data_IF_983000655701
#
_entry.id   IF_983000655701
#
_cell.length_a   1.000
_cell.length_b   1.000
_cell.length_c   1.000
_cell.angle_alpha   90.00
_cell.angle_beta   90.00
_cell.angle_gamma   90.00
#
_symmetry.space_group_name_H-M   'P 1'
#
loop_
_entity.id
_entity.type
_entity.pdbx_description
1 polymer ?
#
# COMPACT_ATOMS: atom_id res chain seq x y z
N UNK A 1 6.65 -31.72 8.18
CA UNK A 1 6.66 -30.57 8.83
C UNK A 1 6.28 -29.55 8.40
N UNK A 2 5.71 -28.90 8.01
CA UNK A 2 5.42 -27.44 7.45
C UNK A 2 5.83 -26.36 8.25
N UNK A 3 7.01 -25.96 8.15
CA UNK A 3 7.49 -24.92 9.47
C UNK A 3 6.39 -23.83 9.18
N UNK A 4 6.10 -23.28 10.49
CA UNK A 4 5.34 -22.84 11.12
C UNK A 4 5.86 -21.05 10.09
N UNK A 5 5.34 -20.36 8.89
CA UNK A 5 6.25 -19.37 8.19
C UNK A 5 5.14 -18.36 8.86
N UNK A 6 6.03 -17.11 9.62
CA UNK A 6 5.49 -16.20 10.64
C UNK A 6 4.59 -15.16 9.47
N UNK A 7 3.74 -14.47 9.65
CA UNK A 7 2.79 -14.01 9.28
C UNK A 7 3.30 -12.72 8.57
N UNK A 8 4.75 -12.37 9.04
CA UNK A 8 5.45 -10.87 8.30
C UNK A 8 5.94 -12.18 6.71
N UNK A 9 6.45 -13.33 7.09
CA UNK A 9 7.13 -13.95 5.52
C UNK A 9 6.04 -14.42 4.69
N UNK A 10 4.89 -14.54 5.52
CA UNK A 10 3.29 -14.73 4.71
C UNK A 10 3.62 -13.56 3.76
N UNK A 11 3.18 -12.73 4.34
CA UNK A 11 3.16 -11.24 3.71
C UNK A 11 4.28 -11.02 2.68
N UNK A 12 5.06 -11.27 2.52
CA UNK A 12 6.32 -10.78 1.99
C UNK A 12 6.18 -11.90 1.05
N UNK A 13 5.32 -12.58 0.17
CA UNK A 13 4.66 -13.34 -0.73
C UNK A 13 4.53 -12.20 -1.64
N UNK A 14 3.93 -11.29 -1.23
CA UNK A 14 2.89 -10.38 -2.06
C UNK A 14 1.44 -10.98 -2.32
N UNK A 15 1.03 -12.46 -2.05
CA UNK A 15 -0.07 -12.91 -2.22
C UNK A 15 -1.09 -12.04 -2.04
N UNK A 16 -1.69 -11.17 -1.01
CA UNK A 16 -2.50 -10.06 -0.30
C UNK A 16 -2.80 -9.24 -1.56
N UNK A 17 -1.78 -9.16 -2.63
CA UNK A 17 -2.22 -8.24 -3.87
C UNK A 17 -2.77 -8.75 -4.36
N UNK A 18 -2.49 -9.79 -5.00
CA UNK A 18 -3.30 -10.60 -6.19
C UNK A 18 -4.34 -11.10 -5.35
N UNK A 19 -4.81 -11.36 -4.34
CA UNK A 19 -6.14 -11.98 -3.33
C UNK A 19 -6.84 -10.14 -3.42
N UNK A 20 -6.16 -9.29 -3.72
CA UNK A 20 -7.34 -8.23 -3.36
C UNK A 20 -7.10 -7.75 -1.72
N UNK A 21 -6.06 -8.49 -1.19
CA UNK A 21 -6.44 -8.55 0.51
C UNK A 21 -5.73 -6.96 1.48
N UNK A 22 -6.51 -6.73 2.10
CA UNK A 22 -5.91 -5.35 2.70
C UNK A 22 -5.20 -5.35 3.89
N UNK A 23 -4.13 -4.83 4.27
CA UNK A 23 -3.32 -4.85 5.45
C UNK A 23 -2.94 -3.80 6.48
N UNK A 24 -3.68 -4.18 7.47
CA UNK A 24 -3.37 -3.13 8.72
C UNK A 24 -2.55 -3.97 9.31
N UNK A 25 -1.35 -2.79 9.64
CA UNK A 25 -0.44 -2.87 10.88
C UNK A 25 -0.93 -1.93 11.87
N UNK A 26 -1.05 -2.55 13.15
CA UNK A 26 -1.21 -1.70 14.65
C UNK A 26 0.03 -2.37 15.22
N UNK A 27 0.24 -1.13 16.41
CA UNK A 27 0.77 -1.20 17.45
C UNK A 27 1.48 0.09 17.85
N UNK A 28 2.04 -0.22 19.05
CA UNK A 28 2.52 1.37 19.46
C UNK A 28 3.37 2.26 19.04
N UNK A 29 3.59 3.49 19.02
CA UNK A 29 4.92 4.03 18.58
C UNK A 29 5.75 3.81 18.66
N UNK A 30 6.65 3.51 17.33
CA UNK A 30 7.76 3.38 17.13
C UNK A 30 8.14 1.88 17.09
N UNK A 31 7.30 1.18 17.10
CA UNK A 31 7.20 -0.22 16.70
C UNK A 31 7.51 -0.67 15.14
N UNK A 32 7.74 0.30 14.35
CA UNK A 32 8.27 -0.46 13.06
C UNK A 32 7.24 -0.50 12.01
N UNK A 33 5.98 -0.25 12.37
CA UNK A 33 4.68 -0.38 11.16
C UNK A 33 5.17 0.32 10.20
N UNK A 34 5.62 1.55 9.93
CA UNK A 34 5.91 1.88 8.75
C UNK A 34 7.19 1.46 8.20
N UNK A 35 8.14 1.15 9.04
CA UNK A 35 9.33 0.48 8.06
C UNK A 35 8.75 -0.89 7.58
N UNK A 36 7.98 -1.53 8.07
CA UNK A 36 7.01 -3.30 7.42
C UNK A 36 6.44 -2.61 6.44
N UNK A 37 5.45 -1.43 6.56
CA UNK A 37 4.83 -1.23 5.36
C UNK A 37 5.57 -0.84 4.05
N UNK A 38 6.62 0.01 4.39
CA UNK A 38 7.36 0.26 3.67
C UNK A 38 8.67 -0.88 2.72
N UNK A 39 8.93 -2.00 3.78
CA UNK A 39 9.64 -3.29 3.24
C UNK A 39 8.34 -3.96 2.34
N UNK A 40 7.56 -3.76 2.60
CA UNK A 40 6.22 -4.54 1.61
C UNK A 40 6.69 -3.96 0.25
N UNK A 41 6.11 -2.73 0.57
CA UNK A 41 6.19 -1.87 -1.06
C UNK A 41 6.97 -2.28 -1.74
N UNK A 42 8.31 -2.38 -1.04
CA UNK A 42 9.66 -2.60 -1.94
C UNK A 42 9.93 -4.18 -2.45
N UNK A 43 9.29 -4.74 -1.42
CA UNK A 43 9.27 -6.30 -2.04
C UNK A 43 8.23 -6.56 -3.53
N UNK A 44 7.01 -5.86 -3.12
CA UNK A 44 6.34 -5.45 -3.96
C UNK A 44 6.55 -4.77 -5.49
N UNK A 45 7.67 -3.82 -5.48
CA UNK A 45 8.13 -3.32 -6.31
C UNK A 45 9.11 -4.25 -7.07
N UNK A 46 10.08 -4.57 -6.32
CA UNK A 46 11.24 -5.74 -6.97
C UNK A 46 10.22 -6.42 -8.38
N UNK A 47 8.43 -7.26 -7.53
CA UNK A 47 8.13 -7.99 -8.75
C UNK A 47 7.79 -7.06 -9.88
N UNK A 48 7.90 -5.71 -10.00
CA UNK A 48 7.10 -4.53 -10.95
C UNK A 48 5.55 -4.54 -10.53
N UNK A 49 5.37 -4.57 -9.51
CA UNK A 49 4.28 -3.97 -9.41
C UNK A 49 4.22 -2.56 -8.86
N UNK A 50 3.10 -1.77 -9.22
CA UNK A 50 3.35 0.11 -9.09
C UNK A 50 2.79 -0.23 -7.72
N UNK A 51 3.73 0.54 -7.08
CA UNK A 51 3.26 0.98 -5.49
C UNK A 51 3.30 2.38 -4.94
N UNK A 52 2.49 2.52 -4.29
CA UNK A 52 2.36 4.66 -3.90
C UNK A 52 2.62 4.43 -2.19
N UNK A 53 3.32 4.99 -1.83
CA UNK A 53 3.52 5.76 -0.30
C UNK A 53 2.77 7.14 -0.13
N UNK A 54 1.91 6.93 0.68
CA UNK A 54 0.88 8.04 0.86
C UNK A 54 0.86 8.29 2.39
N UNK A 55 1.00 9.44 3.02
CA UNK A 55 0.90 9.64 4.32
C UNK A 55 -0.89 10.34 4.12
N UNK A 56 -1.50 9.56 5.39
CA UNK A 56 -2.95 9.84 5.35
C UNK A 56 -3.76 11.45 5.30
N UNK A 57 -2.90 12.01 5.79
CA UNK A 57 -3.32 13.11 6.18
C UNK A 57 -2.83 13.96 4.58
N UNK A 58 -1.92 13.65 4.18
CA UNK A 58 -1.19 14.62 2.83
C UNK A 58 -2.70 13.77 1.54
N UNK A 59 -2.77 12.73 1.82
CA UNK A 59 -3.92 12.24 0.83
C UNK A 59 -5.37 12.78 0.74
N UNK A 60 -5.68 13.32 2.27
CA UNK A 60 -6.92 13.70 2.71
C UNK A 60 -6.62 15.39 2.16
N UNK A 61 -5.73 15.72 2.27
CA UNK A 61 -4.97 17.25 1.80
C UNK A 61 -5.62 17.19 0.24
N UNK A 62 -4.92 16.40 0.01
CA UNK A 62 -4.92 16.62 -1.60
C UNK A 62 -6.50 15.98 -2.18
N UNK A 63 -7.06 15.18 -1.57
CA UNK A 63 -8.45 14.92 -2.24
C UNK A 63 -9.23 15.97 -2.31
N UNK A 64 -9.46 16.95 -1.07
CA UNK A 64 -9.90 18.25 -0.36
C UNK A 64 -9.64 19.10 -1.33
N UNK A 65 -8.30 19.48 -1.98
CA UNK A 65 -7.97 20.20 -3.01
C UNK A 65 -8.52 20.14 -4.37
N UNK A 66 -8.37 19.24 -4.77
CA UNK A 66 -8.60 18.68 -6.17
C UNK A 66 -10.32 18.53 -6.15
N UNK A 67 -10.97 18.59 -5.05
CA UNK A 67 -12.50 18.99 -5.43
C UNK A 67 -12.86 20.12 -5.78
N UNK A 68 -11.79 20.77 -5.19
CA UNK A 68 -12.80 22.64 -4.94
C UNK A 68 -12.18 22.96 -6.14
N UNK A 69 -10.82 22.31 -6.90
CA UNK A 69 -10.50 22.84 -8.01
C UNK A 69 -11.00 21.75 -9.05
N UNK A 70 -12.13 20.69 -9.16
CA UNK A 70 -12.48 20.06 -9.91
C UNK A 70 -11.42 18.91 -10.65
N UNK A 71 -10.29 18.70 -10.09
CA UNK A 71 -9.64 17.64 -10.54
C UNK A 71 -9.61 16.50 -9.77
N UNK A 72 -10.82 16.12 -9.36
CA UNK A 72 -10.91 14.61 -8.61
C UNK A 72 -10.47 13.97 -9.85
N UNK A 73 -11.05 13.80 -10.84
CA UNK A 73 -10.73 12.37 -11.95
C UNK A 73 -9.04 12.44 -12.25
N UNK A 74 -8.51 13.25 -11.86
CA UNK A 74 -7.02 13.24 -12.01
C UNK A 74 -6.57 13.13 -11.17
N UNK A 75 -6.66 13.49 -10.07
CA UNK A 75 -6.03 12.47 -8.42
C UNK A 75 -6.53 11.41 -8.64
N UNK A 76 -7.06 11.02 -8.48
CA UNK A 76 -8.09 9.30 -9.37
C UNK A 76 -7.45 8.29 -9.97
N UNK A 77 -7.31 9.16 -11.04
CA UNK A 77 -6.48 8.39 -11.78
C UNK A 77 -5.03 8.08 -11.35
N UNK A 78 -3.80 9.09 -10.94
CA UNK A 78 -3.05 9.01 -10.75
C UNK A 78 -2.34 7.78 -9.73
N UNK A 79 -3.77 7.72 -8.32
CA UNK A 79 -3.51 6.78 -7.59
C UNK A 79 -3.76 5.22 -7.98
N UNK A 80 -5.34 5.17 -9.18
CA UNK A 80 -5.43 4.09 -9.45
C UNK A 80 -4.27 3.17 -10.27
N UNK A 81 -3.37 4.33 -10.85
CA UNK A 81 -2.46 3.37 -11.55
C UNK A 81 -1.01 2.43 -10.51
N UNK A 82 -1.12 2.55 -9.40
CA UNK A 82 -0.92 1.56 -8.51
C UNK A 82 -1.71 0.90 -7.62
N UNK A 83 -3.27 0.89 -7.94
CA UNK A 83 -4.29 -0.08 -7.62
C UNK A 83 -4.86 -0.89 -8.68
N UNK A 84 -4.18 -0.60 -9.55
CA UNK A 84 -5.26 -1.41 -11.06
C UNK A 84 -4.50 -1.87 -11.55
N UNK A 85 -3.40 -2.79 -10.79
CA UNK A 85 -2.22 -3.54 -11.34
C UNK A 85 -2.25 -4.74 -10.30
N UNK A 86 -3.31 -5.59 -10.84
CA UNK A 86 -3.06 -6.86 -10.08
C UNK A 86 -3.10 -7.70 -11.95
N UNK A 87 -1.73 -8.80 -12.00
CA UNK A 87 -1.64 -9.06 -12.71
C UNK A 87 -2.14 -10.13 -13.09
#
# INVERSE_FOLDING_TARGET
MRGEQTKIQALSTGQFIDDAEDVVIVGPIGTGKTHLAIALGVEAAKRRTRVAFVRVADLVRQLVEARDERRLHQLHRHYQRAAADPR
#
